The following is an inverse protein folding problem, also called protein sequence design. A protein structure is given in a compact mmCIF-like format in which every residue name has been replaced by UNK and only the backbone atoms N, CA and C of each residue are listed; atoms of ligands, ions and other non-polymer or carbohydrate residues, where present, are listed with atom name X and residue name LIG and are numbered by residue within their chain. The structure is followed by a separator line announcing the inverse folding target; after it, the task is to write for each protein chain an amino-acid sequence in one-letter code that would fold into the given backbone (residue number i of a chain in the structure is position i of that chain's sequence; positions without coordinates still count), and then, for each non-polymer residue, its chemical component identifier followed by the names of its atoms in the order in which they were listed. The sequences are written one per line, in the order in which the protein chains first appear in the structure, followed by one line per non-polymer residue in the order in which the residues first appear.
data_IF_570773494405
#
_entry.id   IF_570773494405
#
_cell.length_a   1.000
_cell.length_b   1.000
_cell.length_c   1.000
_cell.angle_alpha   90.00
_cell.angle_beta   90.00
_cell.angle_gamma   90.00
#
_symmetry.space_group_name_H-M   'P 1'
#
loop_
_entity.id
_entity.type
_entity.pdbx_description
1 polymer ?
#
# COMPACT_ATOMS: atom_id res chain seq x y z
N UNK A 1 -2.17 -35.80 6.19
CA UNK A 1 -4.13 -35.87 7.00
C UNK A 1 -4.35 -34.48 6.86
N UNK A 2 -4.79 -34.02 6.24
CA UNK A 2 -5.79 -33.06 5.96
C UNK A 2 -6.69 -33.17 7.11
N UNK A 3 -6.92 -31.72 8.21
CA UNK A 3 -7.81 -31.72 9.46
C UNK A 3 -9.45 -31.43 8.34
N UNK A 4 -9.97 -32.42 8.59
CA UNK A 4 -11.75 -32.61 7.70
C UNK A 4 -11.81 -31.51 9.28
N UNK A 5 -12.78 -30.69 9.27
CA UNK A 5 -13.56 -29.75 10.18
C UNK A 5 -14.81 -30.37 10.14
N UNK A 6 -14.99 -30.80 11.20
CA UNK A 6 -16.81 -31.17 11.12
C UNK A 6 -17.69 -30.31 11.66
N UNK A 7 -18.77 -30.56 10.50
CA UNK A 7 -20.15 -29.75 10.82
C UNK A 7 -20.41 -28.70 11.76
N UNK A 8 -19.88 -29.17 13.31
CA UNK A 8 -19.88 -28.87 14.78
C UNK A 8 -18.97 -27.75 14.46
N UNK A 9 -18.01 -28.05 14.24
CA UNK A 9 -16.73 -27.12 14.01
C UNK A 9 -16.77 -25.33 12.99
N UNK A 10 -17.35 -26.22 12.10
CA UNK A 10 -18.43 -24.98 11.37
C UNK A 10 -19.14 -24.25 12.20
N UNK A 11 -19.83 -24.87 12.44
CA UNK A 11 -21.25 -24.29 13.11
C UNK A 11 -20.89 -23.62 14.58
N UNK A 12 -19.42 -24.29 15.22
CA UNK A 12 -19.01 -23.44 16.17
C UNK A 12 -18.17 -21.96 15.59
N UNK A 13 -17.30 -22.16 14.23
CA UNK A 13 -16.72 -20.71 13.82
C UNK A 13 -17.75 -19.85 13.24
N UNK A 14 -19.03 -20.49 12.92
CA UNK A 14 -20.05 -19.67 12.45
C UNK A 14 -20.92 -18.73 13.62
N UNK A 15 -20.99 -19.42 14.79
CA UNK A 15 -21.52 -18.72 15.85
C UNK A 15 -20.69 -17.81 16.79
N UNK A 16 -19.21 -17.99 16.57
CA UNK A 16 -18.07 -17.25 17.44
C UNK A 16 -17.91 -16.57 16.28
N UNK A 17 -18.56 -16.50 14.94
CA UNK A 17 -18.05 -14.98 13.94
C UNK A 17 -19.09 -14.36 13.89
N UNK A 18 -20.47 -15.24 14.52
CA UNK A 18 -21.91 -14.48 14.16
C UNK A 18 -21.94 -13.31 16.09
N UNK A 19 -21.01 -13.90 16.99
CA UNK A 19 -21.29 -13.74 18.28
C UNK A 19 -20.19 -12.13 17.93
N UNK A 20 -19.01 -12.30 16.85
CA UNK A 20 -18.41 -11.15 16.61
C UNK A 20 -19.17 -10.20 15.85
N UNK A 21 -20.37 -10.37 15.17
CA UNK A 21 -21.49 -9.65 14.66
C UNK A 21 -21.96 -8.83 15.16
N UNK A 22 -21.93 -8.75 16.92
CA UNK A 22 -22.03 -8.05 17.49
C UNK A 22 -21.09 -7.14 18.10
N UNK A 23 -19.94 -7.09 17.14
CA UNK A 23 -18.42 -5.96 17.41
C UNK A 23 -19.04 -4.57 17.60
N UNK A 24 -20.01 -4.56 16.31
CA UNK A 24 -19.96 -2.68 15.92
C UNK A 24 -20.68 -2.51 17.58
N UNK A 25 -21.83 -3.17 18.02
CA UNK A 25 -22.36 -2.50 19.42
C UNK A 25 -20.97 -2.73 20.50
N UNK A 26 -20.36 -3.79 20.71
CA UNK A 26 -19.51 -3.83 21.77
C UNK A 26 -17.97 -3.01 21.39
N UNK A 27 -17.88 -2.34 20.37
CA UNK A 27 -16.89 -1.34 20.01
C UNK A 27 -17.76 -0.07 20.69
N UNK A 28 -18.67 0.34 20.14
CA UNK A 28 -19.70 1.23 19.83
C UNK A 28 -19.76 1.62 21.85
N UNK A 29 -19.89 0.86 22.23
CA UNK A 29 -20.37 0.53 23.89
C UNK A 29 -18.73 0.39 24.76
N UNK A 30 -17.45 0.25 24.12
CA UNK A 30 -16.14 0.63 24.58
C UNK A 30 -16.03 2.05 24.54
N UNK A 31 -16.18 2.65 23.41
CA UNK A 31 -15.81 4.24 22.24
C UNK A 31 -16.67 4.90 23.40
N UNK A 32 -17.96 4.44 23.69
CA UNK A 32 -18.48 5.39 24.95
C UNK A 32 -17.85 5.40 26.48
N UNK A 33 -17.64 4.02 26.78
CA UNK A 33 -16.84 4.24 28.08
C UNK A 33 -15.69 5.08 28.22
N UNK A 34 -15.02 4.84 27.34
CA UNK A 34 -13.44 5.34 26.79
C UNK A 34 -14.13 6.93 26.54
N UNK A 35 -14.93 7.57 26.23
CA UNK A 35 -14.89 8.79 25.70
C UNK A 35 -15.48 9.58 27.21
N UNK A 36 -16.01 9.02 28.16
CA UNK A 36 -16.60 9.22 29.25
C UNK A 36 -15.08 9.13 30.52
N UNK A 37 -14.32 8.43 30.46
CA UNK A 37 -13.44 8.26 31.04
C UNK A 37 -12.23 9.76 30.83
N UNK A 38 -11.99 9.63 29.27
CA UNK A 38 -11.05 10.72 29.09
C UNK A 38 -11.75 12.25 29.45
N UNK A 39 -12.91 11.96 29.21
CA UNK A 39 -13.64 13.10 29.46
C UNK A 39 -14.58 13.61 27.97
N UNK A 40 -15.58 13.88 28.97
CA UNK A 40 -17.07 14.40 27.90
C UNK A 40 -17.03 15.57 27.21
N UNK A 41 -15.77 16.59 27.76
CA UNK A 41 -15.63 17.99 26.99
C UNK A 41 -14.47 17.37 26.03
N UNK A 42 -13.85 16.67 26.04
CA UNK A 42 -13.02 16.80 24.54
C UNK A 42 -13.50 16.04 23.31
N UNK A 43 -14.89 15.19 23.51
CA UNK A 43 -15.56 14.81 22.63
C UNK A 43 -17.08 15.02 22.50
N UNK A 44 -17.26 15.09 21.20
CA UNK A 44 -18.77 15.30 20.26
C UNK A 44 -19.18 17.04 20.89
N UNK A 45 -20.18 17.37 21.26
CA UNK A 45 -20.91 18.58 22.06
C UNK A 45 -20.57 19.01 23.18
N UNK A 46 -19.61 18.12 23.96
CA UNK A 46 -18.60 18.38 25.34
C UNK A 46 -19.86 18.00 26.88
N UNK A 47 -20.59 17.39 26.34
CA UNK A 47 -21.64 17.59 27.28
C UNK A 47 -21.78 15.85 27.78
N UNK A 48 -21.88 15.59 29.40
CA UNK A 48 -22.20 13.88 29.65
C UNK A 48 -23.04 13.14 28.90
N UNK A 49 -24.47 14.07 29.06
CA UNK A 49 -25.68 13.65 28.48
C UNK A 49 -25.56 13.38 26.82
N UNK A 50 -24.91 13.89 26.21
CA UNK A 50 -24.52 13.37 24.80
C UNK A 50 -24.44 12.09 24.38
N UNK A 51 -22.92 11.97 25.21
CA UNK A 51 -21.94 10.69 25.51
C UNK A 51 -23.00 9.49 25.68
N UNK A 52 -24.26 9.58 26.22
CA UNK A 52 -25.34 8.22 26.63
C UNK A 52 -25.93 8.27 25.60
N UNK A 53 -26.53 9.63 25.12
CA UNK A 53 -27.50 9.33 24.34
C UNK A 53 -27.41 9.20 22.71
N UNK A 54 -25.53 9.22 22.47
CA UNK A 54 -25.18 9.29 20.94
C UNK A 54 -25.27 7.64 20.60
N UNK A 55 -25.30 7.66 19.07
CA UNK A 55 -25.85 6.50 18.27
C UNK A 55 -24.70 5.87 17.75
N UNK A 56 -23.94 6.50 17.02
CA UNK A 56 -22.80 5.76 16.61
C UNK A 56 -20.83 6.68 17.23
N UNK A 57 -19.91 6.26 16.82
CA UNK A 57 -18.82 6.53 17.33
C UNK A 57 -18.74 8.23 16.74
N UNK A 58 -19.22 8.32 15.60
CA UNK A 58 -18.98 9.75 14.97
C UNK A 58 -19.90 11.23 15.38
N UNK A 59 -20.57 11.05 16.41
CA UNK A 59 -21.51 11.76 16.88
C UNK A 59 -20.53 11.82 18.39
N UNK A 60 -19.70 11.31 18.44
CA UNK A 60 -18.24 11.56 19.56
C UNK A 60 -17.32 11.61 19.03
N UNK A 61 -17.05 12.69 18.13
CA UNK A 61 -16.00 13.01 17.36
C UNK A 61 -15.01 13.97 18.49
N UNK A 62 -13.60 13.75 18.37
CA UNK A 62 -12.37 13.76 18.97
C UNK A 62 -12.61 15.66 18.77
N UNK A 63 -12.70 16.58 20.15
CA UNK A 63 -11.82 17.92 19.52
C UNK A 63 -10.44 18.40 19.89
N UNK A 64 -10.24 18.04 18.29
CA UNK A 64 -9.01 17.76 18.16
C UNK A 64 -8.16 19.63 19.15
N UNK A 65 -8.45 20.44 18.62
CA UNK A 65 -8.18 21.81 19.25
C UNK A 65 -7.66 21.86 20.86
N UNK A 66 -8.89 21.70 21.36
CA UNK A 66 -9.08 21.85 22.82
C UNK A 66 -8.48 20.71 23.34
N UNK A 67 -7.81 19.43 23.28
CA UNK A 67 -6.96 18.60 23.18
C UNK A 67 -6.16 18.58 22.94
N UNK A 68 -5.23 19.16 22.25
CA UNK A 68 -3.85 19.80 21.69
C UNK A 68 -3.70 20.96 22.84
N UNK A 69 -4.52 21.83 23.12
CA UNK A 69 -4.53 22.84 24.13
C UNK A 69 -4.23 22.41 25.33
N UNK A 70 -5.09 21.36 26.01
CA UNK A 70 -4.94 21.00 27.27
C UNK A 70 -4.25 19.59 27.78
N UNK A 71 -3.47 18.77 26.72
CA UNK A 71 -2.68 17.46 26.72
C UNK A 71 -1.06 17.94 27.17
N UNK A 72 -1.09 18.94 27.23
CA UNK A 72 0.26 19.33 28.42
C UNK A 72 -0.33 19.38 30.07
N UNK A 73 -1.24 19.74 30.34
CA UNK A 73 -1.52 19.80 31.91
C UNK A 73 -2.40 18.71 31.77
N UNK A 74 -2.35 17.12 31.38
CA UNK A 74 -2.72 15.75 31.69
C UNK A 74 -1.51 15.24 32.46
N UNK A 75 -1.68 14.20 33.45
CA UNK A 75 -0.86 13.14 33.51
C UNK A 75 -0.53 12.48 32.32
N UNK A 76 0.76 11.88 32.43
CA UNK A 76 1.53 11.25 31.36
C UNK A 76 0.36 9.92 30.99
N UNK A 77 -0.25 8.96 31.76
CA UNK A 77 -1.33 8.60 31.46
C UNK A 77 -2.57 8.40 30.58
N UNK A 78 -2.79 9.97 30.97
CA UNK A 78 -4.17 10.95 30.38
C UNK A 78 -3.95 11.33 28.89
N UNK A 79 -2.56 11.54 28.87
CA UNK A 79 -2.01 11.92 27.70
C UNK A 79 -1.68 10.83 26.34
N UNK A 80 -1.42 9.73 27.03
CA UNK A 80 -1.21 8.28 26.04
C UNK A 80 -2.91 7.65 25.74
N UNK A 81 -3.66 8.19 27.10
CA UNK A 81 -4.82 7.33 26.67
C UNK A 81 -5.98 8.10 25.50
N UNK A 82 -5.93 9.74 25.81
CA UNK A 82 -6.61 10.35 24.74
C UNK A 82 -5.91 10.22 23.33
N UNK A 83 -4.95 10.32 23.32
CA UNK A 83 -3.75 10.51 22.31
C UNK A 83 -4.23 8.77 21.22
N UNK A 84 -4.67 7.74 22.18
CA UNK A 84 -4.88 6.59 21.52
C UNK A 84 -6.30 6.62 21.24
N UNK A 85 -7.03 7.29 21.98
CA UNK A 85 -8.80 7.31 21.50
C UNK A 85 -8.78 8.18 19.94
N UNK A 86 -7.82 9.37 20.01
CA UNK A 86 -7.98 10.33 18.50
C UNK A 86 -7.39 9.39 17.72
N UNK A 87 -6.54 8.56 17.76
CA UNK A 87 -5.86 7.47 17.01
C UNK A 87 -6.90 6.71 16.85
N UNK A 88 -7.67 5.94 17.02
CA UNK A 88 -9.15 5.22 16.78
C UNK A 88 -10.07 5.93 16.20
N UNK A 89 -10.37 7.21 16.41
CA UNK A 89 -11.10 8.15 15.63
C UNK A 89 -10.36 8.21 13.91
N UNK A 90 -9.08 8.79 13.96
CA UNK A 90 -8.52 9.65 12.94
C UNK A 90 -6.63 9.05 13.49
N UNK A 91 -6.44 8.34 12.58
CA UNK A 91 -5.25 7.34 12.61
C UNK A 91 -3.99 8.48 12.30
N UNK A 92 -4.04 9.34 11.46
CA UNK A 92 -3.09 10.20 10.89
C UNK A 92 -2.93 11.18 12.36
N UNK A 93 -4.19 11.99 12.80
CA UNK A 93 -3.72 13.28 13.98
C UNK A 93 -3.60 12.29 15.36
N UNK A 94 -4.08 11.03 15.15
CA UNK A 94 -3.46 10.21 16.74
C UNK A 94 -2.45 9.64 16.61
N UNK A 95 -2.19 9.37 15.32
CA UNK A 95 -0.56 8.86 15.34
C UNK A 95 0.13 9.96 15.77
N UNK A 96 0.30 11.01 15.55
CA UNK A 96 1.25 12.17 15.65
C UNK A 96 0.80 12.78 16.83
N UNK A 97 -0.48 12.68 17.58
CA UNK A 97 -0.21 12.97 19.10
C UNK A 97 0.22 12.17 19.87
N UNK A 98 0.47 10.85 19.64
CA UNK A 98 0.74 9.66 19.73
C UNK A 98 2.64 9.93 20.01
N UNK A 99 3.25 10.28 19.27
CA UNK A 99 4.08 10.40 18.79
C UNK A 99 4.75 12.03 19.71
N UNK A 100 4.18 12.60 19.57
CA UNK A 100 4.49 13.90 20.77
C UNK A 100 4.15 13.62 22.09
N UNK A 101 3.48 12.31 22.49
CA UNK A 101 3.46 12.29 24.17
C UNK A 101 4.35 10.93 24.17
N UNK A 102 5.26 10.87 23.48
CA UNK A 102 6.12 9.98 23.37
C UNK A 102 6.01 8.50 23.42
N UNK A 103 4.93 8.22 22.27
CA UNK A 103 4.47 6.53 22.17
C UNK A 103 5.54 6.66 21.06
N UNK A 104 6.03 5.53 20.62
CA UNK A 104 6.66 5.09 19.56
C UNK A 104 5.85 3.22 19.36
N UNK A 105 5.71 2.80 20.34
CA UNK A 105 4.77 1.31 19.54
C UNK A 105 4.00 0.96 20.92
N UNK A 106 3.09 -0.20 20.35
CA UNK A 106 2.04 -0.70 21.42
C UNK A 106 2.87 -1.33 22.42
N UNK A 107 4.12 -1.40 22.73
CA UNK A 107 4.83 -1.65 23.84
C UNK A 107 4.43 -0.79 25.09
N UNK A 108 4.31 0.73 24.64
CA UNK A 108 4.56 1.63 25.38
C UNK A 108 3.08 2.34 26.20
N UNK A 109 2.00 1.40 25.63
CA UNK A 109 0.62 1.56 26.09
C UNK A 109 0.62 0.08 27.40
N UNK A 110 1.35 0.02 27.90
CA UNK A 110 1.57 -0.88 29.31
C UNK A 110 1.70 0.13 30.17
N UNK A 111 2.40 1.62 29.68
CA UNK A 111 1.96 2.38 31.14
C UNK A 111 0.92 3.33 31.77
N UNK A 112 -0.12 2.83 30.66
CA UNK A 112 -1.75 2.69 31.83
C UNK A 112 -2.31 2.65 32.29
N UNK A 113 -2.91 2.56 33.33
CA UNK A 113 -3.92 1.47 34.42
C UNK A 113 -4.51 0.84 33.29
N UNK A 114 -5.07 -0.15 34.53
CA UNK A 114 -5.51 -1.38 33.97
C UNK A 114 -7.04 -1.11 33.52
N UNK A 115 -7.11 -0.15 33.76
CA UNK A 115 -8.37 0.80 32.99
C UNK A 115 -8.79 1.11 31.61
N UNK A 116 -7.80 2.03 31.79
CA UNK A 116 -7.26 2.36 30.66
C UNK A 116 -6.61 1.37 29.35
N UNK A 117 -6.03 0.61 29.79
CA UNK A 117 -5.50 -0.44 28.91
C UNK A 117 -6.41 -1.19 28.48
N UNK A 118 -7.65 -2.06 28.99
CA UNK A 118 -8.84 -2.42 29.22
C UNK A 118 -9.71 -2.17 27.93
N UNK A 119 -10.17 -0.88 28.31
CA UNK A 119 -10.61 -0.11 27.01
C UNK A 119 -9.92 -0.03 25.73
N UNK A 120 -8.67 0.48 25.79
CA UNK A 120 -7.98 0.05 24.47
C UNK A 120 -7.81 -0.41 23.83
N UNK A 121 -7.50 -1.79 24.53
CA UNK A 121 -7.32 -3.09 24.21
C UNK A 121 -9.39 -4.21 23.54
N UNK A 122 -9.85 -4.04 24.42
CA UNK A 122 -11.05 -3.36 23.56
C UNK A 122 -11.49 -2.83 22.47
N UNK A 123 -11.15 -1.86 22.28
CA UNK A 123 -11.20 -1.13 20.89
C UNK A 123 -10.34 -1.29 19.95
N UNK A 124 -9.28 -1.98 19.87
CA UNK A 124 -8.21 -2.85 18.55
C UNK A 124 -9.01 -3.87 18.80
N UNK A 125 -9.21 -4.78 19.41
CA UNK A 125 -9.70 -6.37 19.46
C UNK A 125 -11.50 -6.00 18.59
N UNK A 126 -12.02 -4.84 19.25
CA UNK A 126 -13.43 -4.76 17.94
C UNK A 126 -13.17 -3.79 17.60
N UNK A 127 -13.35 -4.02 16.19
CA UNK A 127 -13.63 -2.71 15.37
C UNK A 127 -14.47 -1.61 15.57
N UNK A 128 -14.66 -0.69 14.86
CA UNK A 128 -16.45 0.01 14.83
C UNK A 128 -16.86 -0.42 13.00
N UNK A 129 -18.64 -0.61 13.01
CA UNK A 129 -18.76 -0.93 11.58
C UNK A 129 -17.90 0.09 10.41
N UNK A 130 -17.62 -0.50 9.98
CA UNK A 130 -17.24 0.39 8.52
C UNK A 130 -15.34 0.34 8.89
N UNK A 131 -14.54 -0.25 9.93
CA UNK A 131 -12.98 -0.17 9.17
C UNK A 131 -12.92 -1.91 10.08
N UNK A 132 -12.24 -2.33 9.51
CA UNK A 132 -11.77 -3.94 9.62
C UNK A 132 -10.38 -3.45 10.40
N UNK A 133 -10.11 -4.85 11.16
CA UNK A 133 -8.69 -4.79 11.89
C UNK A 133 -7.50 -5.21 11.23
N UNK A 134 -6.41 -4.33 10.85
CA UNK A 134 -5.60 -4.60 10.63
C UNK A 134 -4.63 -5.63 11.65
N UNK A 135 -4.33 -6.79 10.82
CA UNK A 135 -3.57 -7.71 11.51
C UNK A 135 -2.37 -7.62 10.91
N UNK A 136 -1.65 -7.64 11.31
CA UNK A 136 -0.33 -7.43 11.20
C UNK A 136 0.12 -9.02 11.34
N UNK A 137 0.22 -10.08 10.41
CA UNK A 137 0.50 -11.39 10.37
C UNK A 137 1.05 -11.90 8.95
N UNK A 138 1.73 -10.90 8.32
CA UNK A 138 2.87 -11.75 7.31
C UNK A 138 4.16 -11.67 7.47
N UNK A 139 5.08 -12.40 8.24
CA UNK A 139 6.39 -12.51 8.66
C UNK A 139 6.67 -11.71 7.33
N UNK A 140 7.71 -10.84 8.33
CA UNK A 140 8.87 -10.05 7.52
C UNK A 140 9.45 -11.40 7.21
N UNK A 141 8.88 -11.86 6.16
CA UNK A 141 10.21 -12.81 5.24
C UNK A 141 11.57 -11.06 4.81
N UNK A 142 12.81 -11.30 5.74
CA UNK A 142 13.86 -10.67 4.69
C UNK A 142 13.57 -10.52 3.30
N UNK A 143 13.86 -9.27 3.22
CA UNK A 143 13.45 -8.39 1.51
C UNK A 143 14.75 -9.34 0.85
N UNK A 144 14.46 -10.06 0.28
CA UNK A 144 15.57 -10.25 -0.95
C UNK A 144 15.93 -8.83 -1.22
N UNK A 145 16.79 -8.11 -1.16
CA UNK A 145 17.75 -6.99 -1.61
C UNK A 145 18.32 -8.11 -2.31
N UNK A 146 18.10 -8.61 -3.54
CA UNK A 146 18.44 -9.05 -4.72
C UNK A 146 19.99 -7.90 -5.41
N UNK A 147 20.71 -7.72 -4.86
CA UNK A 147 21.69 -7.22 -5.28
C UNK A 147 22.11 -8.05 -6.56
N UNK A 148 21.43 -7.94 -8.26
CA UNK A 148 22.43 -7.59 -9.01
C UNK A 148 21.21 -7.47 -10.05
N UNK A 149 21.54 -6.01 -11.13
CA UNK A 149 20.98 -5.94 -12.18
C UNK A 149 19.53 -5.43 -12.11
N UNK A 150 19.03 -4.82 -11.38
CA UNK A 150 17.50 -4.22 -11.71
C UNK A 150 18.33 -2.08 -12.27
N UNK A 151 17.26 -1.88 -13.36
CA UNK A 151 17.43 -0.74 -14.04
C UNK A 151 17.35 0.31 -12.66
N UNK A 152 18.76 0.91 -12.46
CA UNK A 152 18.94 1.75 -11.52
C UNK A 152 17.54 3.37 -11.38
N UNK A 153 17.09 3.27 -12.42
CA UNK A 153 16.15 3.99 -12.56
C UNK A 153 14.64 3.85 -12.38
N UNK A 154 14.53 2.41 -11.68
CA UNK A 154 13.02 2.24 -11.70
C UNK A 154 13.18 2.33 -9.57
N UNK A 155 11.87 3.13 -10.15
CA UNK A 155 11.48 3.29 -8.73
C UNK A 155 9.86 3.13 -8.34
N UNK A 156 9.55 2.88 -6.77
CA UNK A 156 7.90 2.78 -6.76
C UNK A 156 7.33 1.78 -7.11
N UNK A 157 6.05 1.57 -7.33
CA UNK A 157 5.59 0.35 -7.89
C UNK A 157 5.57 0.12 -9.24
N UNK A 158 5.46 -0.66 -10.06
CA UNK A 158 4.98 -0.56 -11.54
C UNK A 158 3.74 -1.96 -11.87
N UNK A 159 2.58 -1.40 -12.69
CA UNK A 159 1.99 -2.37 -13.06
C UNK A 159 1.17 -3.01 -11.89
N UNK A 160 0.42 -1.97 -11.17
CA UNK A 160 -0.24 -1.64 -10.06
C UNK A 160 -1.64 -2.84 -10.41
N UNK A 161 -1.96 -3.75 -9.90
CA UNK A 161 -3.25 -4.34 -10.07
C UNK A 161 -4.23 -4.56 -9.32
N UNK A 162 -5.22 -4.53 -8.98
CA UNK A 162 -6.08 -5.35 -8.05
C UNK A 162 -6.86 -6.32 -7.96
N UNK A 163 -6.85 -7.42 -7.05
CA UNK A 163 -7.22 -8.25 -6.67
C UNK A 163 -7.88 -8.53 -6.09
N UNK A 164 -9.38 -8.83 -5.91
CA UNK A 164 -10.27 -9.38 -4.69
C UNK A 164 -9.95 -10.57 -3.91
N UNK A 165 -9.83 -10.59 -3.20
CA UNK A 165 -9.82 -11.76 -2.04
C UNK A 165 -10.57 -11.58 -0.95
N UNK A 166 -11.00 -13.05 -1.02
CA UNK A 166 -11.54 -13.29 0.26
C UNK A 166 -10.54 -14.14 1.68
N UNK A 167 -10.78 -13.34 2.57
CA UNK A 167 -10.29 -13.87 3.69
C UNK A 167 -11.23 -14.76 4.57
N UNK A 168 -10.29 -15.75 4.19
CA UNK A 168 -11.06 -17.28 4.84
C UNK A 168 -10.66 -17.33 6.11
N UNK A 169 -11.16 -17.77 7.03
CA UNK A 169 -10.83 -18.18 8.63
C UNK A 169 -11.28 -19.68 8.79
N UNK A 170 -10.12 -20.68 8.71
CA UNK A 170 -10.56 -21.77 8.68
C UNK A 170 -10.15 -22.73 9.81
N UNK A 171 -9.11 -22.29 10.94
CA UNK A 171 -8.38 -22.78 11.91
C UNK A 171 -8.64 -21.28 12.76
N UNK A 172 -9.70 -21.51 14.32
CA UNK A 172 -9.23 -19.91 15.12
C UNK A 172 -7.62 -19.49 15.46
N UNK A 173 -6.82 -20.84 15.60
CA UNK A 173 -5.23 -19.98 15.84
C UNK A 173 -4.34 -20.20 14.56
N UNK A 174 -5.21 -20.09 13.44
CA UNK A 174 -4.23 -19.87 12.23
C UNK A 174 -4.42 -18.77 11.59
N UNK A 175 -3.50 -18.03 11.10
CA UNK A 175 -3.75 -16.81 10.26
C UNK A 175 -4.64 -17.16 9.03
N UNK A 176 -5.50 -15.67 8.80
CA UNK A 176 -6.58 -15.76 7.12
C UNK A 176 -5.89 -16.62 6.23
N UNK A 177 -6.75 -16.82 5.78
CA UNK A 177 -6.28 -17.65 4.12
C UNK A 177 -6.47 -16.28 2.95
N UNK A 178 -5.98 -15.91 2.06
CA UNK A 178 -6.10 -14.90 1.50
C UNK A 178 -6.07 -15.67 -0.20
N UNK A 179 -8.04 -15.84 -0.51
CA UNK A 179 -8.13 -16.59 -1.66
C UNK A 179 -8.93 -15.80 -2.68
N UNK A 180 -8.61 -15.31 -4.09
CA UNK A 180 -9.35 -14.90 -5.29
C UNK A 180 -11.11 -16.01 -4.83
N UNK A 181 -12.02 -14.89 -5.40
CA UNK A 181 -13.44 -16.14 -5.36
C UNK A 181 -13.12 -16.65 -6.70
N UNK A 182 -14.19 -18.38 -6.45
CA UNK A 182 -13.93 -18.88 -7.75
C UNK A 182 -14.51 -18.35 -8.55
N UNK A 183 -14.16 -18.71 -9.98
CA UNK A 183 -14.65 -18.39 -11.37
C UNK A 183 -16.11 -17.72 -12.00
N UNK A 184 -17.14 -19.07 -11.13
CA UNK A 184 -18.53 -19.48 -11.10
C UNK A 184 -18.88 -18.03 -10.50
N UNK A 185 -18.56 -17.80 -9.04
CA UNK A 185 -19.02 -16.71 -8.18
C UNK A 185 -18.26 -14.94 -8.46
N UNK A 186 -17.46 -15.05 -9.50
CA UNK A 186 -16.67 -13.77 -9.71
C UNK A 186 -17.72 -12.04 -9.43
N UNK A 187 -18.97 -12.93 -10.50
CA UNK A 187 -20.21 -11.95 -10.05
C UNK A 187 -21.01 -11.88 -8.89
N UNK A 188 -20.44 -12.41 -7.37
CA UNK A 188 -21.39 -11.92 -6.86
C UNK A 188 -21.11 -10.86 -6.13
N UNK A 189 -21.33 -10.46 -5.25
CA UNK A 189 -21.20 -8.83 -4.37
C UNK A 189 -20.77 -9.25 -3.25
N UNK A 190 -20.27 -7.83 -2.39
CA UNK A 190 -19.08 -8.42 -1.28
C UNK A 190 -19.58 -9.34 -0.04
N UNK A 191 -21.19 -8.40 -0.09
CA UNK A 191 -22.43 -9.08 0.94
C UNK A 191 -22.69 -10.22 0.62
N UNK A 192 -22.70 -10.93 -0.71
CA UNK A 192 -22.78 -12.01 -0.78
C UNK A 192 -21.38 -13.48 -0.93
N UNK A 193 -20.55 -12.73 -0.69
CA UNK A 193 -19.43 -13.68 -0.39
C UNK A 193 -18.67 -13.52 1.21
N UNK A 194 -19.22 -12.30 1.52
CA UNK A 194 -18.91 -12.21 3.07
C UNK A 194 -19.71 -12.97 3.86
N UNK A 195 -19.24 -13.41 5.28
CA UNK A 195 -20.16 -14.34 6.80
C UNK A 195 -20.83 -15.51 5.63
N UNK A 196 -20.41 -16.19 4.41
CA UNK A 196 -20.18 -17.63 4.08
C UNK A 196 -19.91 -18.66 4.06
N UNK A 197 -20.06 -19.53 4.40
CA UNK A 197 -18.92 -21.16 4.63
C UNK A 197 -19.13 -21.19 3.35
N UNK A 198 -17.74 -21.35 2.64
CA UNK A 198 -16.78 -21.69 2.06
C UNK A 198 -16.63 -23.14 1.84
N UNK A 199 -15.90 -23.86 -0.02
CA UNK A 199 -15.15 -24.57 0.63
C UNK A 199 -13.47 -23.63 -0.37
N UNK A 200 -12.54 -23.99 0.12
CA UNK A 200 -11.49 -23.28 -0.49
C UNK A 200 -9.90 -25.07 -0.90
N UNK A 201 -9.32 -24.35 -1.98
CA UNK A 201 -8.10 -25.13 -2.31
C UNK A 201 -6.95 -23.71 -2.11
N UNK A 202 -5.75 -24.14 -2.75
CA UNK A 202 -4.67 -23.33 -2.58
C UNK A 202 -4.69 -22.51 -3.96
N UNK A 203 -5.82 -22.23 -4.53
CA UNK A 203 -6.17 -21.47 -5.82
C UNK A 203 -7.43 -20.45 -5.68
N UNK A 204 -8.67 -21.00 -5.20
CA UNK A 204 -9.92 -20.11 -4.82
C UNK A 204 -11.02 -21.03 -3.87
N UNK A 205 -11.71 -19.74 -3.32
CA UNK A 205 -12.54 -19.86 -2.68
C UNK A 205 -14.01 -19.98 -3.14
N UNK A 206 -14.68 -20.81 -2.73
CA UNK A 206 -16.19 -21.20 -3.21
C UNK A 206 -16.63 -21.41 -2.04
N UNK A 207 -18.32 -20.44 -1.96
CA UNK A 207 -19.00 -20.46 -1.32
C UNK A 207 -19.93 -21.63 -1.20
N UNK A 208 -20.32 -21.98 -0.41
CA UNK A 208 -21.36 -22.70 -0.49
C UNK A 208 -22.68 -23.35 0.68
N UNK A 209 -23.80 -23.18 -0.32
CA UNK A 209 -25.18 -22.62 0.18
C UNK A 209 -26.21 -23.80 0.53
N UNK A 210 -25.33 -24.81 0.94
CA UNK A 210 -26.64 -26.15 0.96
C UNK A 210 -25.30 -27.49 1.55
N UNK A 211 -25.49 -28.13 1.71
CA UNK A 211 -24.88 -29.28 2.15
C UNK A 211 -24.76 -30.39 0.69
N UNK A 212 -25.67 -30.05 0.14
CA UNK A 212 -25.03 -31.37 -1.44
C UNK A 212 -24.68 -30.35 -2.46
N UNK A 213 -24.58 -29.10 -2.36
CA UNK A 213 -23.46 -28.55 -3.55
C UNK A 213 -22.22 -28.27 -2.21
N UNK A 214 -21.93 -28.55 -1.38
CA UNK A 214 -20.53 -28.96 -0.38
C UNK A 214 -20.30 -30.23 -1.05
N UNK A 215 -20.99 -31.19 -0.82
CA UNK A 215 -20.46 -32.71 -0.89
C UNK A 215 -20.22 -32.91 -2.61
N UNK A 216 -20.99 -32.37 -3.44
CA UNK A 216 -20.49 -31.88 -5.47
C UNK A 216 -19.14 -31.57 -5.80
N UNK A 217 -18.38 -30.55 -4.23
CA UNK A 217 -17.27 -30.51 -4.54
C UNK A 217 -16.11 -30.41 -3.43
N UNK A 218 -16.00 -31.59 -2.73
CA UNK A 218 -15.42 -31.88 -1.96
C UNK A 218 -14.11 -32.58 -2.14
N UNK A 219 -14.33 -33.14 -3.28
CA UNK A 219 -13.34 -33.47 -3.97
C UNK A 219 -12.30 -32.79 -4.41
N UNK A 220 -12.14 -31.68 -5.02
CA UNK A 220 -11.53 -30.42 -5.73
C UNK A 220 -11.61 -29.51 -5.22
N UNK A 221 -12.04 -29.01 -3.59
CA UNK A 221 -12.39 -27.84 -2.78
C UNK A 221 -12.30 -28.59 -1.24
N UNK A 222 -10.97 -29.31 -0.80
CA UNK A 222 -11.31 -30.35 0.39
C UNK A 222 -10.91 -29.50 1.63
N UNK A 223 -10.69 -28.09 1.40
CA UNK A 223 -10.81 -27.47 2.73
C UNK A 223 -11.65 -26.50 3.46
N UNK A 224 -12.74 -26.95 4.92
CA UNK A 224 -13.84 -25.97 4.66
C UNK A 224 -13.21 -24.95 5.07
N UNK A 225 -13.84 -23.92 5.59
CA UNK A 225 -13.76 -22.43 5.81
C UNK A 225 -15.06 -21.40 6.11
N UNK A 226 -14.85 -20.25 6.29
CA UNK A 226 -15.74 -18.84 6.04
C UNK A 226 -15.36 -17.70 6.07
N UNK A 227 -15.53 -17.35 5.29
CA UNK A 227 -15.23 -16.01 4.39
C UNK A 227 -15.59 -15.17 5.65
N UNK A 228 -14.72 -14.26 6.49
CA UNK A 228 -14.81 -13.69 7.28
C UNK A 228 -15.00 -12.14 6.96
N UNK A 229 -14.31 -11.59 5.44
CA UNK A 229 -14.50 -10.77 4.74
C UNK A 229 -14.39 -10.48 3.40
N UNK A 230 -14.22 -9.82 2.71
CA UNK A 230 -14.03 -9.63 1.32
C UNK A 230 -12.87 -8.44 1.29
N UNK A 231 -11.89 -8.47 0.96
CA UNK A 231 -10.77 -7.31 0.50
C UNK A 231 -10.30 -7.13 -0.77
N UNK A 232 -9.42 -6.08 -0.89
CA UNK A 232 -9.13 -5.93 -2.17
C UNK A 232 -7.60 -5.45 -2.11
N UNK A 233 -6.58 -6.52 -2.70
CA UNK A 233 -5.38 -6.13 -2.56
C UNK A 233 -4.57 -5.93 -3.60
N UNK A 234 -3.82 -4.89 -3.10
CA UNK A 234 -3.26 -3.97 -4.48
C UNK A 234 -2.03 -4.16 -4.55
N UNK A 235 -1.39 -5.13 -5.95
CA UNK A 235 -0.40 -6.23 -6.18
C UNK A 235 0.51 -5.66 -7.12
N UNK A 236 1.95 -4.96 -6.91
CA UNK A 236 3.40 -4.92 -7.65
C UNK A 236 3.21 -5.87 -8.73
N UNK A 237 2.95 -6.14 -9.87
CA UNK A 237 3.57 -7.16 -10.85
C UNK A 237 4.80 -6.64 -12.25
N UNK A 238 5.56 -5.95 -11.42
CA UNK A 238 7.10 -5.46 -11.54
C UNK A 238 8.52 -6.97 -11.21
N UNK A 239 7.63 -7.65 -10.49
CA UNK A 239 8.62 -8.29 -9.48
C UNK A 239 7.40 -10.01 -10.41
N UNK A 240 8.29 -10.95 -9.86
CA UNK A 240 7.50 -12.52 -9.85
C UNK A 240 7.70 -13.17 -8.71
N UNK A 241 7.55 -13.32 -7.87
CA UNK A 241 6.18 -13.22 -7.61
C UNK A 241 5.33 -12.07 -7.58
N UNK A 242 4.53 -11.53 -7.61
CA UNK A 242 3.86 -10.48 -7.76
C UNK A 242 3.82 -9.96 -6.04
N UNK A 243 4.10 -8.64 -5.75
CA UNK A 243 4.24 -8.23 -4.33
C UNK A 243 3.03 -7.65 -3.81
N UNK A 244 2.59 -7.72 -2.81
CA UNK A 244 1.84 -7.16 -2.20
C UNK A 244 1.95 -6.21 -1.94
N UNK A 245 1.37 -4.85 -2.54
CA UNK A 245 1.70 -3.51 -1.96
C UNK A 245 0.94 -2.81 -0.66
N UNK A 246 -0.65 -3.68 -0.52
CA UNK A 246 -1.67 -2.85 0.10
C UNK A 246 -3.11 -3.76 0.50
N UNK A 247 -3.49 -3.66 1.22
CA UNK A 247 -5.12 -4.38 0.59
C UNK A 247 -6.08 -3.06 1.75
N UNK A 248 -7.24 -3.44 0.96
CA UNK A 248 -8.43 -2.04 1.22
C UNK A 248 -9.58 -2.95 1.15
N UNK A 249 -10.59 -2.37 1.90
CA UNK A 249 -11.85 -3.17 2.31
C UNK A 249 -13.36 -2.48 1.10
N UNK A 250 -12.78 -1.88 0.26
CA UNK A 250 -13.58 -1.96 -1.20
C UNK A 250 -12.47 -1.68 -2.43
N UNK A 251 -13.22 -2.15 -3.60
CA UNK A 251 -12.91 -1.58 -5.20
C UNK A 251 -12.14 -0.18 -5.10
N UNK A 252 -13.31 0.69 -4.66
CA UNK A 252 -13.46 1.97 -4.95
C UNK A 252 -12.19 2.47 -4.37
N UNK A 253 -12.05 2.17 -3.16
CA UNK A 253 -10.81 2.79 -2.25
C UNK A 253 -9.46 2.16 -2.79
N UNK A 254 -9.41 0.42 -3.41
CA UNK A 254 -8.01 0.07 -3.99
C UNK A 254 -7.86 1.26 -5.13
N UNK A 255 -8.95 1.57 -6.46
CA UNK A 255 -8.69 2.40 -7.36
C UNK A 255 -8.63 3.32 -7.27
N UNK A 256 -8.74 4.09 -5.91
CA UNK A 256 -8.36 5.71 -5.36
C UNK A 256 -7.22 5.56 -4.94
N UNK A 257 -6.67 4.36 -4.55
CA UNK A 257 -5.08 4.53 -4.01
C UNK A 257 -4.03 3.98 -5.02
N UNK A 258 -4.88 2.94 -5.93
CA UNK A 258 -3.87 2.83 -7.74
C UNK A 258 -3.60 4.56 -8.18
N UNK A 259 -4.93 5.49 -8.23
CA UNK A 259 -4.63 6.56 -8.66
C UNK A 259 -3.59 7.36 -8.02
N UNK A 260 -3.49 7.36 -6.56
CA UNK A 260 -2.73 7.78 -5.64
C UNK A 260 -1.25 7.31 -5.84
N UNK A 261 -1.12 6.31 -6.16
CA UNK A 261 0.46 5.23 -6.22
C UNK A 261 0.77 5.48 -7.73
N UNK A 262 0.19 5.66 -8.46
CA UNK A 262 0.07 5.84 -10.10
C UNK A 262 0.01 7.03 -10.29
N UNK A 263 1.84 7.72 -10.40
CA UNK A 263 1.56 9.15 -10.10
C UNK A 263 1.52 9.63 -11.71
N UNK A 264 0.43 10.03 -12.21
CA UNK A 264 -0.20 10.75 -13.76
C UNK A 264 0.43 11.74 -14.29
N UNK A 265 0.40 12.66 -12.95
CA UNK A 265 0.35 14.03 -13.02
C UNK A 265 0.95 14.81 -11.87
N UNK A 266 1.37 14.07 -10.85
CA UNK A 266 2.31 15.07 -9.73
C UNK A 266 2.79 14.15 -8.57
N UNK A 267 3.41 14.59 -7.92
CA UNK A 267 4.56 14.43 -6.86
C UNK A 267 5.44 12.70 -6.57
N UNK A 268 5.68 12.46 -7.64
CA UNK A 268 6.86 11.58 -8.22
C UNK A 268 7.75 12.31 -8.94
N UNK A 269 8.58 12.84 -8.58
CA UNK A 269 9.61 13.45 -9.72
C UNK A 269 10.09 12.55 -10.64
N UNK A 270 9.68 12.00 -12.13
CA UNK A 270 10.12 11.62 -13.46
C UNK A 270 10.97 12.57 -13.73
N UNK A 271 12.06 13.37 -12.71
CA UNK A 271 12.98 14.32 -12.96
C UNK A 271 14.07 13.01 -12.39
N UNK A 272 15.49 13.17 -13.06
CA UNK A 272 16.79 12.36 -12.25
C UNK A 272 17.25 13.10 -12.57
N UNK A 273 18.61 13.75 -11.42
CA UNK A 273 19.84 14.60 -11.50
C UNK A 273 20.49 13.20 -11.34
N UNK A 274 22.21 13.57 -12.61
CA UNK A 274 23.22 12.22 -12.12
C UNK A 274 24.34 12.59 -12.43
N UNK A 275 25.09 12.33 -11.75
CA UNK A 275 26.56 12.28 -11.85
C UNK A 275 26.82 12.33 -13.73
N UNK A 276 27.48 13.56 -14.42
CA UNK A 276 28.25 13.50 -15.75
C UNK A 276 29.17 12.50 -15.76
N UNK A 277 29.75 11.73 -14.63
CA UNK A 277 30.71 10.63 -14.85
C UNK A 277 30.14 9.45 -15.21
N UNK A 278 28.54 9.34 -15.41
CA UNK A 278 27.81 8.29 -16.08
C UNK A 278 28.29 8.05 -17.49
N UNK A 279 29.14 9.17 -18.03
CA UNK A 279 29.13 9.14 -19.82
C UNK A 279 31.14 8.79 -19.74
N UNK A 280 31.71 8.72 -20.68
CA UNK A 280 33.04 9.10 -20.76
C UNK A 280 33.05 10.36 -21.21
N UNK A 281 34.10 10.79 -21.09
CA UNK A 281 34.90 12.73 -21.58
C UNK A 281 34.46 12.97 -23.20
N UNK A 282 34.31 11.97 -24.20
CA UNK A 282 34.28 12.47 -25.25
C UNK A 282 32.55 12.00 -25.42
N UNK A 283 31.87 11.43 -24.82
CA UNK A 283 30.51 11.47 -25.08
C UNK A 283 30.26 12.63 -24.40
N UNK A 284 30.38 13.16 -23.23
CA UNK A 284 30.22 14.80 -22.55
C UNK A 284 30.18 15.62 -23.37
N UNK A 285 31.75 15.77 -23.67
CA UNK A 285 31.79 16.84 -25.05
C UNK A 285 31.09 16.81 -26.22
N UNK A 286 30.75 15.61 -26.68
CA UNK A 286 29.87 15.64 -27.92
C UNK A 286 28.60 15.84 -27.72
N UNK A 287 28.04 15.64 -26.02
CA UNK A 287 26.33 15.96 -26.09
C UNK A 287 26.73 17.60 -25.51
N UNK A 288 27.74 18.18 -25.30
CA UNK A 288 27.96 19.80 -25.17
C UNK A 288 27.75 20.27 -26.30
N UNK A 289 28.56 19.64 -27.03
CA UNK A 289 28.92 20.70 -28.85
C UNK A 289 28.06 20.22 -29.85
N UNK A 290 26.96 19.56 -29.84
CA UNK A 290 26.45 19.31 -31.31
C UNK A 290 25.02 19.95 -31.01
N UNK A 291 24.62 20.42 -32.29
CA UNK A 291 22.95 21.09 -32.17
C UNK A 291 22.52 19.44 -32.16
N UNK A 292 21.43 19.13 -30.96
CA UNK A 292 20.96 17.68 -30.74
C UNK A 292 20.53 17.48 -31.79
N UNK A 293 20.38 15.86 -32.53
CA UNK A 293 19.86 15.60 -33.41
C UNK A 293 17.97 15.86 -33.39
N UNK A 294 16.95 15.84 -34.10
CA UNK A 294 15.59 16.22 -33.94
C UNK A 294 15.41 14.62 -34.47
N UNK A 295 14.16 14.03 -33.35
CA UNK A 295 12.82 12.76 -33.98
C UNK A 295 13.43 11.35 -33.35
N UNK A 296 14.53 12.13 -32.30
CA UNK A 296 14.83 10.38 -31.27
C UNK A 296 13.92 10.48 -30.47
N UNK A 297 12.73 11.13 -30.02
CA UNK A 297 12.06 11.14 -28.77
C UNK A 297 12.84 12.03 -27.98
N UNK A 298 13.59 12.95 -27.87
CA UNK A 298 14.56 13.94 -27.23
C UNK A 298 14.48 15.01 -27.13
N UNK A 299 14.70 15.96 -26.19
CA UNK A 299 14.84 17.45 -26.41
C UNK A 299 15.79 17.73 -25.22
N UNK A 300 16.73 18.26 -25.91
CA UNK A 300 17.76 18.84 -25.03
C UNK A 300 18.04 20.17 -24.64
N UNK A 301 18.68 20.73 -23.08
CA UNK A 301 18.57 21.97 -23.44
C UNK A 301 20.09 21.99 -22.03
N UNK A 302 20.16 23.28 -21.62
CA UNK A 302 21.30 23.41 -21.14
C UNK A 302 20.97 24.43 -19.36
N UNK A 303 22.19 23.88 -18.64
CA UNK A 303 22.02 24.79 -17.49
C UNK A 303 23.30 25.36 -17.40
N UNK A 304 23.62 26.39 -17.24
CA UNK A 304 25.14 26.66 -17.86
C UNK A 304 25.47 27.55 -16.65
N UNK A 305 24.93 27.29 -15.50
CA UNK A 305 25.32 27.95 -13.94
C UNK A 305 26.03 26.74 -13.20
N UNK A 306 25.66 25.31 -13.29
CA UNK A 306 25.78 24.32 -12.96
C UNK A 306 26.60 23.36 -14.03
N UNK A 307 27.22 23.83 -15.30
CA UNK A 307 27.85 23.15 -16.32
C UNK A 307 26.81 21.73 -16.54
N UNK A 308 25.72 21.32 -16.07
CA UNK A 308 25.00 20.53 -16.43
C UNK A 308 24.24 20.47 -17.69
N UNK A 309 23.50 19.30 -17.84
CA UNK A 309 22.79 18.89 -19.36
C UNK A 309 21.59 18.46 -19.14
N UNK A 310 20.49 18.53 -19.87
CA UNK A 310 19.19 18.06 -19.49
C UNK A 310 19.16 17.59 -21.02
N UNK A 311 17.44 16.38 -20.86
CA UNK A 311 17.70 15.62 -21.42
C UNK A 311 16.04 15.48 -21.45
N UNK A 312 15.10 16.17 -22.03
CA UNK A 312 13.22 15.64 -21.62
C UNK A 312 13.06 14.70 -22.62
N UNK A 313 12.76 13.63 -22.05
CA UNK A 313 12.74 12.31 -22.73
C UNK A 313 10.96 12.12 -23.44
N UNK A 314 10.54 12.11 -24.39
CA UNK A 314 9.44 11.97 -24.99
C UNK A 314 8.75 10.58 -25.23
N UNK A 315 7.33 10.28 -24.97
CA UNK A 315 6.91 8.77 -25.00
C UNK A 315 7.46 7.84 -24.11
N UNK A 316 7.81 8.47 -22.92
CA UNK A 316 8.01 7.25 -21.99
C UNK A 316 6.77 6.64 -21.34
N UNK A 317 6.50 5.15 -20.84
CA UNK A 317 7.68 4.62 -20.88
C UNK A 317 8.17 3.46 -21.97
N UNK A 318 9.51 4.25 -22.65
CA UNK A 318 10.32 3.09 -23.57
C UNK A 318 10.13 1.54 -23.43
N UNK A 319 8.97 1.02 -23.51
CA UNK A 319 8.92 -0.55 -23.72
C UNK A 319 8.16 -0.95 -25.21
N UNK A 320 8.53 -1.92 -25.67
CA UNK A 320 7.79 -2.54 -27.20
C UNK A 320 6.31 -2.04 -26.94
N UNK A 321 5.90 -2.26 -26.26
CA UNK A 321 4.31 -2.16 -25.79
C UNK A 321 3.85 -0.58 -26.27
N UNK A 322 4.43 0.13 -25.71
CA UNK A 322 4.44 1.24 -25.33
C UNK A 322 4.65 1.92 -26.44
N UNK A 323 6.32 2.14 -27.21
CA UNK A 323 6.36 3.19 -28.13
C UNK A 323 5.66 2.10 -29.54
N UNK A 324 5.78 1.08 -29.67
CA UNK A 324 4.16 0.39 -30.64
C UNK A 324 3.25 0.73 -30.94
N UNK A 325 2.28 1.45 -29.56
CA UNK A 325 0.96 2.13 -29.40
C UNK A 325 1.53 3.52 -30.02
N UNK A 326 2.35 4.43 -29.45
CA UNK A 326 2.46 5.83 -29.23
C UNK A 326 3.35 6.22 -30.69
N UNK A 327 4.38 5.10 -31.01
CA UNK A 327 4.97 5.65 -32.25
C UNK A 327 5.36 4.92 -32.83
N UNK A 328 4.88 3.65 -33.19
CA UNK A 328 4.43 2.74 -34.17
C UNK A 328 5.94 1.94 -34.04
N UNK A 329 6.88 1.80 -33.62
CA UNK A 329 8.33 1.69 -33.66
C UNK A 329 8.67 -0.17 -31.80
N UNK A 330 9.50 -0.47 -31.96
CA UNK A 330 10.25 -1.16 -31.27
C UNK A 330 10.84 -0.02 -30.35
N UNK A 331 11.69 -0.83 -28.76
CA UNK A 331 13.00 -0.40 -28.30
C UNK A 331 13.81 -0.38 -28.91
N UNK A 332 14.49 -1.61 -29.65
CA UNK A 332 15.54 -1.54 -30.58
C UNK A 332 15.76 -1.05 -31.77
N UNK A 333 14.38 -0.53 -32.45
CA UNK A 333 14.87 0.38 -33.43
C UNK A 333 14.72 1.42 -32.93
N UNK A 334 14.42 2.07 -31.65
CA UNK A 334 14.35 3.05 -31.65
C UNK A 334 15.81 3.59 -31.02
N UNK A 335 16.62 2.09 -30.28
CA UNK A 335 18.09 2.90 -30.31
C UNK A 335 19.14 2.45 -31.35
N UNK A 336 18.89 1.81 -32.30
CA UNK A 336 19.66 1.52 -33.35
C UNK A 336 19.24 3.37 -34.49
N UNK A 337 18.10 4.00 -34.40
CA UNK A 337 17.68 5.15 -35.01
C UNK A 337 18.88 6.36 -34.09
N UNK A 338 18.82 6.41 -32.76
CA UNK A 338 19.73 6.67 -32.05
C UNK A 338 20.77 6.94 -32.22
N UNK A 339 21.41 5.64 -32.26
CA UNK A 339 22.82 5.29 -32.80
C UNK A 339 23.53 5.70 -34.17
N UNK A 340 22.63 5.75 -35.42
CA UNK A 340 22.22 5.83 -36.52
C UNK A 340 22.70 7.36 -36.81
N UNK A 341 22.01 8.04 -35.37
CA UNK A 341 22.35 9.17 -35.20
C UNK A 341 23.42 10.26 -35.21
N UNK A 342 24.25 9.25 -34.61
CA UNK A 342 25.90 9.62 -33.81
C UNK A 342 25.83 10.17 -32.39
N UNK A 343 24.90 9.52 -31.81
CA UNK A 343 24.74 9.26 -30.00
C UNK A 343 25.69 8.68 -29.86
N UNK A 344 26.31 8.70 -28.95
CA UNK A 344 27.33 7.42 -28.04
C UNK A 344 26.33 5.97 -27.67
N UNK A 345 27.27 5.08 -27.57
CA UNK A 345 26.24 4.23 -27.21
C UNK A 345 26.11 3.98 -25.51
N UNK A 346 27.05 4.71 -25.09
CA UNK A 346 27.08 4.77 -23.15
C UNK A 346 25.51 5.94 -22.98
N UNK A 347 25.69 6.99 -24.00
CA UNK A 347 24.87 7.38 -23.81
C UNK A 347 23.45 7.20 -23.79
N UNK A 348 23.09 6.24 -25.10
CA UNK A 348 21.82 5.84 -25.38
C UNK A 348 21.94 4.50 -24.51
N UNK A 349 22.87 3.61 -23.67
CA UNK A 349 22.20 2.70 -22.90
C UNK A 349 21.27 3.77 -21.36
N UNK A 350 22.14 4.23 -20.94
CA UNK A 350 21.44 5.24 -20.02
C UNK A 350 20.36 6.00 -20.07
N UNK A 351 19.99 6.32 -21.99
CA UNK A 351 18.81 6.68 -22.26
C UNK A 351 17.64 5.46 -22.02
N UNK A 352 17.64 4.64 -22.54
CA UNK A 352 17.20 3.43 -22.31
C UNK A 352 16.63 2.96 -21.21
N UNK A 353 17.69 3.17 -20.11
CA UNK A 353 17.41 2.76 -19.10
C UNK A 353 16.30 3.56 -18.12
N UNK A 354 16.64 4.78 -18.47
CA UNK A 354 15.95 6.08 -18.26
C UNK A 354 14.31 6.20 -18.47
N UNK A 355 14.48 5.89 -19.88
CA UNK A 355 13.07 5.58 -20.67
C UNK A 355 12.26 4.51 -20.37
N UNK A 356 12.71 3.38 -20.01
CA UNK A 356 12.07 2.15 -19.55
C UNK A 356 11.17 2.35 -18.25
N UNK A 357 11.99 3.30 -17.69
CA UNK A 357 11.87 3.64 -16.09
C UNK A 357 10.68 5.01 -16.33
N UNK A 358 10.09 5.20 -17.16
CA UNK A 358 9.08 6.27 -17.50
C UNK A 358 9.98 7.44 -16.80
N UNK A 359 11.60 7.60 -16.79
CA UNK A 359 12.04 9.02 -16.52
C UNK A 359 11.60 10.17 -17.68
N UNK A 360 11.25 11.38 -17.41
CA UNK A 360 10.97 12.22 -18.32
C UNK A 360 11.79 13.38 -18.55
N UNK A 361 12.44 14.15 -17.73
CA UNK A 361 13.70 14.68 -17.41
C UNK A 361 14.74 13.87 -16.88
N UNK A 362 16.20 13.69 -17.57
CA UNK A 362 17.45 12.92 -17.15
C UNK A 362 18.44 14.50 -17.09
N UNK A 363 19.04 15.26 -15.99
CA UNK A 363 19.77 15.87 -15.73
C UNK A 363 21.20 15.50 -16.13
N UNK A 364 22.39 15.64 -16.42
CA UNK A 364 23.68 15.09 -16.33
C UNK A 364 24.43 16.31 -15.66
N UNK A 365 24.33 16.14 -14.39
CA UNK A 365 25.20 17.24 -13.70
C UNK A 365 26.73 16.96 -13.09
N UNK A 366 27.78 17.57 -13.21
CA UNK A 366 29.09 17.20 -12.61
C UNK A 366 29.41 17.36 -11.43
N UNK A 367 28.12 18.14 -10.75
CA UNK A 367 28.62 18.30 -9.20
C UNK A 367 27.03 17.06 -8.30
N UNK A 368 26.55 16.42 -9.44
CA UNK A 368 25.57 15.16 -8.87
C UNK A 368 26.19 13.94 -7.97
N UNK A 369 25.50 13.23 -7.04
CA UNK A 369 26.39 11.77 -6.96
C UNK A 369 25.94 10.84 -7.86
N UNK A 370 26.42 10.09 -7.98
CA UNK A 370 26.41 8.87 -9.28
C UNK A 370 25.63 7.56 -8.63
N UNK A 371 24.82 7.29 -9.53
CA UNK A 371 23.51 6.64 -9.51
C UNK A 371 24.19 5.36 -9.59
N UNK A 372 23.79 4.64 -8.60
CA UNK A 372 24.45 3.33 -7.50
C UNK A 372 23.81 2.61 -8.76
N UNK A 373 24.22 1.54 -9.51
CA UNK A 373 24.25 0.45 -11.18
C UNK A 373 24.44 1.10 -12.37
N UNK A 374 24.74 2.22 -12.36
CA UNK A 374 25.20 2.46 -13.38
C UNK A 374 26.81 2.37 -13.79
N UNK A 375 27.62 2.48 -15.09
CA UNK A 375 29.07 2.60 -15.52
C UNK A 375 29.57 3.84 -14.84
N UNK A 376 31.00 3.97 -14.20
CA UNK A 376 31.21 5.55 -13.93
C UNK A 376 32.85 5.14 -14.91
N UNK A 377 32.85 6.66 -15.65
CA UNK A 377 34.19 6.36 -16.33
C UNK A 377 34.98 7.58 -15.32
N UNK A 378 35.89 7.11 -15.61
CA UNK A 378 37.26 8.47 -15.12
C UNK A 378 37.84 9.04 -15.96
N UNK A 379 37.16 10.55 -15.51
CA UNK A 379 37.43 11.68 -16.08
C UNK A 379 38.60 12.15 -15.66
N UNK A 380 39.79 11.13 -16.35
CA UNK A 380 41.24 12.05 -16.36
C UNK A 380 41.12 13.86 -16.74
N UNK A 381 41.80 14.60 -15.83
CA UNK A 381 41.91 15.65 -16.22
C UNK A 381 42.79 16.27 -17.15
#
# INVERSE_FOLDING_TARGET
MTPTLSDSVLAELIDTYRRDAVAPQHFFQAWQQAVLLAGSAYFGNGKRDSVTAARDKWELHPNVPLIQSAIGAMSHGEQVFIAALVSVYDDQTGGRLLRRVGVNGSADFGLLDTRRRTLIANLIVTPPAGRCPSLYAHRRSPMPFNNHSLNPFLRGFNDLRIQRLLAVLYDAQAPLCHLPPHPSQQHLTDDQLARHPCLFNNQHALIVNSSAARAAHEDSYPCPGIVVQVIYGIFSHDQSPPMLVGDLYSETLAQERILQLTFETGHYSRCWEISSAHLPQVAWETLMSIPFPMGLLLEAFELPDSSAFGLKLIATPWTDRHLGRVEGCTTKQLRQQQLDAGLSEELVEVLHLAGQADVRILIFDPDAGCLSGLPVYDHQP
#
